data_IF_040655716285
#
_entry.id   IF_040655716285
#
_cell.length_a   1.000
_cell.length_b   1.000
_cell.length_c   1.000
_cell.angle_alpha   90.00
_cell.angle_beta   90.00
_cell.angle_gamma   90.00
#
_symmetry.space_group_name_H-M   'P 1'
#
loop_
_entity.id
_entity.type
_entity.pdbx_description
1 polymer ?
#
# COMPACT_ATOMS: atom_id res chain seq x y z
N UNK A 1 61.84 42.36 6.93
CA UNK A 1 61.30 41.50 7.17
C UNK A 1 60.31 40.90 6.31
N UNK A 2 60.40 39.85 6.30
CA UNK A 2 59.86 38.76 5.12
C UNK A 2 58.39 38.20 6.05
N UNK A 3 57.58 38.01 5.19
CA UNK A 3 57.11 36.68 5.50
C UNK A 3 56.32 36.11 4.47
N UNK A 4 56.68 34.97 3.27
CA UNK A 4 56.75 33.83 3.40
C UNK A 4 55.52 33.62 2.94
N UNK A 5 56.18 32.90 1.42
CA UNK A 5 55.03 32.15 0.55
C UNK A 5 54.60 30.60 1.16
N UNK A 6 53.68 30.38 0.65
CA UNK A 6 52.96 29.29 1.12
C UNK A 6 52.52 28.25 -0.07
N UNK A 7 52.80 27.67 -1.17
CA UNK A 7 51.79 26.43 -1.30
C UNK A 7 50.93 26.42 -2.20
N UNK A 8 50.88 26.86 -3.39
CA UNK A 8 49.91 26.05 -4.30
C UNK A 8 50.39 24.61 -4.39
N UNK A 9 49.47 24.02 -4.47
CA UNK A 9 49.54 22.35 -4.95
C UNK A 9 48.55 22.09 -5.54
N UNK A 10 49.18 21.98 -6.80
CA UNK A 10 49.29 21.56 -7.97
C UNK A 10 48.30 20.10 -7.58
N UNK A 11 46.62 19.82 -8.39
CA UNK A 11 46.06 18.55 -8.44
C UNK A 11 46.37 18.26 -10.10
N UNK A 12 47.36 17.40 -10.40
CA UNK A 12 47.44 16.74 -11.95
C UNK A 12 46.28 15.95 -11.85
N UNK A 13 44.83 15.75 -12.96
CA UNK A 13 44.70 14.90 -13.25
C UNK A 13 44.97 14.09 -14.00
N UNK A 14 45.26 12.78 -14.11
CA UNK A 14 45.55 11.65 -14.59
C UNK A 14 44.46 10.94 -15.47
N UNK A 15 44.60 11.44 -16.99
CA UNK A 15 43.58 10.82 -18.28
C UNK A 15 44.10 9.41 -17.93
N UNK A 16 43.58 8.49 -17.84
CA UNK A 16 43.58 6.73 -17.83
C UNK A 16 42.08 6.56 -18.93
N UNK A 17 43.22 6.45 -19.84
CA UNK A 17 42.65 5.88 -21.73
C UNK A 17 42.32 4.44 -21.13
N UNK A 18 41.35 3.89 -20.48
CA UNK A 18 40.56 2.95 -20.43
C UNK A 18 40.04 1.77 -21.79
N UNK A 19 40.57 1.75 -22.79
CA UNK A 19 39.64 1.07 -24.25
C UNK A 19 39.63 -0.59 -23.39
N UNK A 20 38.96 -1.05 -23.13
CA UNK A 20 38.25 -2.75 -23.59
C UNK A 20 37.31 -2.66 -24.52
N UNK A 21 37.78 -3.64 -26.21
CA UNK A 21 36.99 -4.10 -26.64
C UNK A 21 36.90 -5.53 -26.09
N UNK A 22 35.33 -5.86 -25.58
CA UNK A 22 35.34 -7.26 -26.12
C UNK A 22 33.90 -7.69 -26.24
N UNK A 23 33.20 -7.67 -27.35
CA UNK A 23 32.21 -8.68 -27.70
C UNK A 23 33.00 -9.17 -29.15
N UNK A 24 32.72 -10.54 -29.46
CA UNK A 24 31.41 -11.18 -29.20
C UNK A 24 31.82 -12.59 -28.91
N UNK A 25 29.99 -13.18 -28.33
CA UNK A 25 30.19 -14.51 -29.09
C UNK A 25 28.61 -15.00 -28.71
N UNK A 26 27.94 -15.66 -29.41
CA UNK A 26 26.78 -16.24 -29.53
C UNK A 26 26.75 -17.53 -28.93
N UNK A 27 25.27 -17.90 -28.01
CA UNK A 27 25.10 -18.85 -27.78
C UNK A 27 23.42 -19.03 -27.78
N UNK A 28 22.75 -19.00 -28.60
CA UNK A 28 21.20 -19.22 -29.33
C UNK A 28 21.13 -20.69 -28.70
N UNK A 29 20.63 -20.75 -27.15
CA UNK A 29 19.55 -21.68 -26.90
C UNK A 29 17.85 -21.87 -27.54
N UNK A 30 17.80 -22.45 -28.40
CA UNK A 30 16.49 -23.06 -29.14
C UNK A 30 16.07 -24.17 -27.83
N UNK A 31 14.99 -23.41 -26.70
CA UNK A 31 14.31 -24.31 -25.73
C UNK A 31 12.73 -24.58 -26.45
N UNK A 32 12.27 -25.27 -27.19
CA UNK A 32 10.99 -25.88 -27.48
C UNK A 32 10.87 -26.66 -26.13
N UNK A 33 9.65 -26.10 -25.66
CA UNK A 33 8.54 -26.36 -24.63
C UNK A 33 7.29 -25.96 -24.88
N UNK A 34 6.98 -27.06 -25.63
CA UNK A 34 5.86 -27.10 -25.83
C UNK A 34 5.16 -27.53 -24.05
N UNK A 35 4.15 -26.57 -23.86
CA UNK A 35 2.98 -27.38 -22.86
C UNK A 35 1.62 -26.61 -22.88
N UNK A 36 0.75 -27.03 -23.29
CA UNK A 36 -0.59 -27.50 -22.99
C UNK A 36 -1.24 -26.06 -22.87
N UNK A 37 -2.04 -25.58 -24.09
CA UNK A 37 -3.21 -25.10 -24.01
C UNK A 37 -4.44 -25.14 -23.03
N UNK A 38 -4.34 -24.90 -21.96
CA UNK A 38 -6.12 -24.65 -20.82
C UNK A 38 -6.29 -23.47 -21.22
N UNK A 39 -7.21 -23.59 -22.45
CA UNK A 39 -8.90 -22.59 -22.35
C UNK A 39 -9.45 -23.00 -20.91
N UNK A 40 -9.67 -21.94 -20.05
CA UNK A 40 -10.32 -21.80 -19.23
C UNK A 40 -10.70 -20.63 -19.17
N UNK A 41 -11.65 -20.18 -19.76
CA UNK A 41 -12.92 -19.12 -20.47
C UNK A 41 -13.43 -18.49 -18.63
N UNK A 42 -12.63 -17.05 -18.17
CA UNK A 42 -13.25 -16.60 -16.81
C UNK A 42 -13.31 -15.39 -17.51
N UNK A 43 -14.77 -14.93 -17.55
CA UNK A 43 -15.41 -13.96 -18.49
C UNK A 43 -15.53 -12.63 -17.11
N UNK A 44 -14.69 -11.92 -16.54
CA UNK A 44 -14.99 -10.55 -15.91
C UNK A 44 -15.22 -9.22 -16.23
N UNK A 45 -16.56 -9.05 -16.46
CA UNK A 45 -16.73 -7.53 -17.03
C UNK A 45 -15.95 -6.20 -16.15
N UNK A 46 -15.49 -5.69 -16.97
CA UNK A 46 -14.56 -4.51 -17.02
C UNK A 46 -15.65 -3.33 -16.98
N UNK A 47 -16.28 -3.08 -15.63
CA UNK A 47 -16.73 -1.74 -14.84
C UNK A 47 -15.77 -0.82 -15.72
N UNK A 48 -16.14 0.08 -16.62
CA UNK A 48 -15.88 1.24 -17.19
C UNK A 48 -16.03 2.35 -15.86
N UNK A 49 -15.06 3.26 -15.81
CA UNK A 49 -14.81 4.48 -15.10
C UNK A 49 -15.58 5.81 -15.49
N UNK A 50 -16.42 6.13 -15.27
CA UNK A 50 -16.53 7.54 -16.22
C UNK A 50 -15.60 8.38 -15.38
N UNK A 51 -15.33 9.46 -16.43
CA UNK A 51 -14.86 10.15 -16.16
C UNK A 51 -15.37 11.64 -15.40
N UNK A 52 -14.15 12.04 -14.07
CA UNK A 52 -15.47 13.23 -13.56
C UNK A 52 -14.61 14.69 -14.24
N UNK A 53 -15.13 15.66 -14.98
CA UNK A 53 -14.99 17.03 -15.55
C UNK A 53 -16.33 17.56 -15.66
N UNK A 54 -17.02 18.52 -14.86
CA UNK A 54 -17.39 19.90 -15.21
C UNK A 54 -18.08 20.04 -13.73
N UNK A 55 -17.60 21.19 -13.38
CA UNK A 55 -18.27 22.38 -12.52
C UNK A 55 -19.40 22.73 -12.00
N UNK A 56 -19.45 23.50 -11.01
CA UNK A 56 -20.65 23.92 -9.92
C UNK A 56 -21.11 25.22 -10.49
N UNK A 57 -22.79 24.64 -10.56
CA UNK A 57 -23.64 25.60 -10.22
C UNK A 57 -24.96 25.17 -9.33
N UNK A 58 -24.84 26.52 -8.41
CA UNK A 58 -25.67 27.05 -7.65
C UNK A 58 -27.08 25.85 -7.50
N UNK A 59 -28.10 26.12 -6.32
CA UNK A 59 -28.86 26.23 -5.47
C UNK A 59 -30.08 25.89 -5.83
N UNK A 60 -30.56 24.48 -5.46
CA UNK A 60 -32.13 24.71 -4.91
C UNK A 60 -32.30 23.67 -3.52
N UNK A 61 -32.38 24.05 -2.35
CA UNK A 61 -32.56 23.24 -1.32
C UNK A 61 -33.54 22.19 -1.43
N UNK A 62 -34.23 20.93 -1.62
CA UNK A 62 -35.37 20.21 -1.25
C UNK A 62 -34.67 19.76 -0.13
N UNK A 63 -35.58 20.00 0.72
CA UNK A 63 -35.75 18.95 2.59
C UNK A 63 -36.34 17.59 2.25
N UNK A 64 -35.87 16.69 2.02
CA UNK A 64 -36.98 15.50 2.66
C UNK A 64 -36.60 14.27 1.32
N UNK A 65 -35.21 13.94 1.45
CA UNK A 65 -35.35 12.32 0.62
C UNK A 65 -34.12 11.87 1.65
N UNK A 66 -34.34 10.46 2.63
CA UNK A 66 -33.16 9.81 2.63
C UNK A 66 -32.88 8.96 2.08
N UNK A 67 -31.07 9.24 1.88
CA UNK A 67 -30.47 8.43 0.95
C UNK A 67 -30.35 6.98 0.91
N UNK A 68 -30.70 6.17 -0.11
CA UNK A 68 -30.46 4.83 0.20
C UNK A 68 -29.25 4.05 -0.12
N UNK A 69 -28.61 4.83 0.31
CA UNK A 69 -27.19 4.15 -0.19
C UNK A 69 -25.91 3.52 1.05
N UNK A 70 -26.96 3.19 2.30
CA UNK A 70 -26.82 2.23 3.30
C UNK A 70 -27.36 0.95 4.06
N UNK A 71 -27.70 1.11 2.92
CA UNK A 71 -28.81 -0.56 3.34
C UNK A 71 -28.09 -2.10 2.51
N UNK A 72 -26.79 -2.18 2.95
CA UNK A 72 -25.75 -3.19 2.56
C UNK A 72 -24.54 -3.77 3.51
N UNK A 73 -24.84 -3.37 5.05
CA UNK A 73 -24.25 -3.28 5.65
C UNK A 73 -24.58 -3.53 7.52
N UNK A 74 -25.83 -3.35 7.09
CA UNK A 74 -26.77 -3.74 8.24
C UNK A 74 -27.78 -5.16 9.08
N UNK A 75 -27.15 -6.10 8.47
CA UNK A 75 -28.03 -7.11 8.42
C UNK A 75 -26.89 -8.17 9.41
N UNK A 76 -26.26 -7.68 10.08
CA UNK A 76 -25.30 -8.28 11.41
C UNK A 76 -26.22 -7.69 12.73
N UNK A 77 -27.13 -7.73 13.23
CA UNK A 77 -27.38 -6.87 14.25
C UNK A 77 -26.76 -7.83 15.33
N UNK A 78 -26.77 -7.20 16.74
CA UNK A 78 -26.14 -7.94 17.72
C UNK A 78 -26.85 -9.04 18.12
N UNK A 79 -27.67 -9.10 17.83
CA UNK A 79 -28.77 -10.12 18.45
C UNK A 79 -29.00 -11.56 17.38
N UNK A 80 -28.27 -11.55 16.16
CA UNK A 80 -27.99 -12.72 15.56
C UNK A 80 -27.22 -13.64 15.98
N UNK A 81 -26.13 -13.56 17.43
CA UNK A 81 -25.16 -14.23 18.20
C UNK A 81 -26.54 -14.58 18.80
N UNK A 82 -27.12 -13.87 19.65
CA UNK A 82 -28.45 -14.62 20.49
C UNK A 82 -29.04 -15.75 20.33
N UNK A 83 -29.97 -15.54 18.87
CA UNK A 83 -30.20 -16.51 18.54
C UNK A 83 -30.03 -17.60 18.21
N UNK A 84 -28.12 -17.68 17.54
CA UNK A 84 -27.66 -18.83 17.30
C UNK A 84 -27.61 -19.64 18.91
N UNK A 85 -27.47 -18.60 19.84
CA UNK A 85 -27.04 -19.17 21.08
C UNK A 85 -28.65 -19.95 21.39
N UNK A 86 -29.56 -19.33 21.48
CA UNK A 86 -30.83 -19.85 21.85
C UNK A 86 -31.52 -21.36 20.77
N UNK A 87 -30.82 -21.55 19.72
CA UNK A 87 -31.15 -22.33 18.91
C UNK A 87 -30.03 -23.71 19.29
N UNK A 88 -28.82 -23.45 19.94
CA UNK A 88 -27.98 -24.00 20.47
C UNK A 88 -28.78 -24.56 21.81
N UNK A 89 -28.98 -23.75 22.97
CA UNK A 89 -29.68 -24.17 24.10
C UNK A 89 -30.78 -25.05 23.68
N UNK A 90 -31.46 -25.20 22.77
CA UNK A 90 -33.09 -25.62 21.97
C UNK A 90 -32.42 -27.18 21.81
N UNK A 91 -31.47 -27.47 20.88
CA UNK A 91 -30.67 -28.58 20.41
C UNK A 91 -30.46 -29.59 22.21
N UNK A 92 -29.77 -28.35 22.82
CA UNK A 92 -29.27 -29.28 24.04
C UNK A 92 -30.54 -29.76 25.17
N UNK A 93 -31.50 -29.26 25.36
CA UNK A 93 -32.26 -29.77 26.03
C UNK A 93 -33.05 -30.87 25.41
N UNK A 94 -33.28 -30.58 24.32
CA UNK A 94 -34.40 -31.85 23.88
C UNK A 94 -33.03 -33.06 23.62
N UNK A 95 -31.71 -32.71 23.41
CA UNK A 95 -30.86 -33.84 24.05
C UNK A 95 -30.42 -34.70 25.40
N UNK A 96 -30.92 -33.83 26.60
CA UNK A 96 -30.67 -34.19 27.75
C UNK A 96 -32.11 -34.98 27.99
N UNK A 97 -33.21 -34.70 27.55
CA UNK A 97 -34.71 -35.40 28.06
C UNK A 97 -34.66 -36.83 27.11
N UNK A 98 -33.90 -37.11 25.90
CA UNK A 98 -33.63 -38.23 25.29
C UNK A 98 -32.67 -39.02 26.14
N UNK A 99 -31.46 -38.57 27.21
CA UNK A 99 -31.23 -39.45 27.86
C UNK A 99 -31.56 -39.70 29.38
N UNK A 100 -32.51 -38.81 29.89
CA UNK A 100 -33.37 -39.05 30.84
C UNK A 100 -34.30 -40.12 30.59
N UNK A 101 -34.81 -40.73 28.95
CA UNK A 101 -35.85 -41.40 29.29
C UNK A 101 -35.06 -42.50 28.73
N UNK A 102 -34.14 -43.07 28.80
CA UNK A 102 -33.01 -44.10 28.98
C UNK A 102 -32.90 -44.26 30.18
N UNK A 103 -32.42 -43.43 31.24
CA UNK A 103 -31.90 -43.81 32.03
C UNK A 103 -33.21 -44.24 32.85
N UNK A 104 -34.12 -43.26 32.81
CA UNK A 104 -35.87 -44.41 33.44
C UNK A 104 -36.04 -45.32 33.14
N UNK A 105 -35.99 -45.54 31.56
CA UNK A 105 -35.92 -47.10 30.84
C UNK A 105 -35.24 -48.15 31.85
N UNK A 106 -33.96 -47.61 32.04
CA UNK A 106 -33.12 -48.39 32.35
C UNK A 106 -33.46 -48.77 33.79
N UNK A 107 -33.71 -47.95 34.79
CA UNK A 107 -33.97 -48.32 36.06
C UNK A 107 -35.25 -49.19 36.31
N UNK A 108 -36.51 -48.97 35.36
CA UNK A 108 -37.65 -49.17 35.31
C UNK A 108 -37.39 -50.72 34.90
N UNK A 109 -36.39 -50.98 33.72
CA UNK A 109 -36.17 -52.57 33.56
C UNK A 109 -35.65 -53.27 34.69
N UNK A 110 -34.63 -52.61 35.11
CA UNK A 110 -33.96 -52.85 36.93
C UNK A 110 -35.10 -53.29 37.62
N UNK A 111 -36.60 -52.59 38.15
CA UNK A 111 -37.08 -52.47 39.00
C UNK A 111 -38.15 -53.80 37.90
N UNK A 112 -37.94 -54.23 37.03
CA UNK A 112 -38.83 -55.60 36.87
C UNK A 112 -38.17 -57.10 36.69
N UNK A 113 -36.89 -56.98 36.85
CA UNK A 113 -35.78 -58.00 36.95
C UNK A 113 -35.50 -58.51 38.54
N UNK A 114 -36.37 -57.98 39.50
CA UNK A 114 -36.34 -57.56 41.11
C UNK A 114 -37.49 -57.67 42.03
N UNK A 115 -38.42 -58.83 41.37
CA UNK A 115 -39.45 -58.39 42.28
C UNK A 115 -38.98 -59.65 43.51
N UNK A 116 -39.48 -59.42 44.80
CA UNK A 116 -39.27 -60.21 45.56
C UNK A 116 -37.86 -60.48 46.40
N UNK A 117 -38.26 -60.14 47.75
CA UNK A 117 -37.43 -60.28 49.30
C UNK A 117 -36.37 -61.26 49.18
N UNK A 118 -35.32 -60.49 49.02
CA UNK A 118 -33.99 -61.28 49.31
C UNK A 118 -34.19 -62.04 50.76
N UNK A 119 -33.87 -63.13 51.10
CA UNK A 119 -34.53 -63.95 52.34
C UNK A 119 -32.95 -63.65 53.27
N UNK A 120 -33.50 -63.52 54.45
CA UNK A 120 -32.27 -63.40 55.28
C UNK A 120 -31.28 -63.95 55.01
N UNK A 121 -30.28 -63.56 54.04
CA UNK A 121 -28.68 -64.47 54.01
C UNK A 121 -28.08 -64.12 55.61
N UNK A 122 -27.69 -65.66 55.79
CA UNK A 122 -27.44 -66.41 57.00
C UNK A 122 -26.02 -65.48 57.47
N UNK A 123 -25.87 -64.55 58.43
CA UNK A 123 -25.00 -63.70 58.53
C UNK A 123 -23.60 -63.97 58.43
N UNK A 124 -23.39 -64.94 58.57
CA UNK A 124 -21.98 -65.95 58.36
C UNK A 124 -21.40 -65.63 56.64
N UNK A 125 -22.26 -65.87 55.80
CA UNK A 125 -22.47 -65.15 54.75
C UNK A 125 -22.13 -64.09 54.56
N UNK A 126 -22.89 -63.41 55.15
CA UNK A 126 -22.53 -61.54 54.95
C UNK A 126 -21.19 -61.19 55.39
N UNK A 127 -20.47 -61.56 56.66
CA UNK A 127 -19.29 -61.85 57.07
C UNK A 127 -17.91 -62.30 56.20
N UNK A 128 -18.42 -63.48 55.29
CA UNK A 128 -17.60 -63.73 54.21
C UNK A 128 -17.28 -63.27 53.17
N UNK A 129 -18.45 -62.68 52.61
CA UNK A 129 -18.91 -61.93 51.77
C UNK A 129 -17.75 -60.55 52.13
N UNK A 130 -18.25 -59.90 52.88
CA UNK A 130 -17.55 -58.59 53.65
C UNK A 130 -15.81 -59.51 53.87
N UNK A 131 -15.51 -60.42 54.26
CA UNK A 131 -14.21 -60.71 54.53
C UNK A 131 -13.34 -60.87 52.51
N UNK A 132 -14.07 -61.04 51.55
CA UNK A 132 -13.78 -60.72 50.62
C UNK A 132 -14.04 -59.56 49.69
N UNK A 133 -14.56 -59.06 50.59
CA UNK A 133 -14.76 -56.99 49.64
C UNK A 133 -13.53 -56.58 50.72
N UNK A 134 -13.38 -56.80 52.01
CA UNK A 134 -11.90 -56.35 52.70
C UNK A 134 -10.60 -56.55 52.60
N UNK A 135 -9.89 -57.71 51.79
CA UNK A 135 -9.51 -58.49 51.56
C UNK A 135 -8.61 -57.78 49.53
N UNK A 136 -9.83 -57.92 49.24
CA UNK A 136 -9.80 -57.64 48.03
C UNK A 136 -8.98 -55.75 47.14
N UNK A 137 -10.03 -54.72 48.32
CA UNK A 137 -9.43 -53.43 47.41
C UNK A 137 -8.49 -53.11 48.30
N UNK A 138 -7.35 -53.80 49.26
CA UNK A 138 -6.20 -53.26 49.28
C UNK A 138 -5.27 -54.07 47.83
N UNK A 139 -5.43 -55.10 47.63
CA UNK A 139 -5.16 -55.53 46.19
C UNK A 139 -4.95 -54.50 44.82
N UNK A 140 -6.80 -54.59 44.65
CA UNK A 140 -7.14 -53.39 43.93
C UNK A 140 -6.51 -51.77 44.02
N UNK A 141 -5.95 -51.24 45.64
CA UNK A 141 -5.66 -49.61 45.66
C UNK A 141 -3.96 -50.23 45.06
N UNK A 142 -3.63 -51.35 45.31
CA UNK A 142 -2.16 -51.42 45.06
C UNK A 142 -1.95 -51.97 43.42
N UNK A 143 -2.83 -52.25 42.72
CA UNK A 143 -2.84 -52.43 41.54
C UNK A 143 -3.37 -50.73 41.03
N UNK A 144 -4.20 -50.01 41.18
CA UNK A 144 -4.49 -49.09 40.90
C UNK A 144 -3.90 -47.74 40.98
N UNK A 145 -3.01 -48.37 42.30
CA UNK A 145 -1.36 -47.62 41.70
C UNK A 145 -1.04 -47.66 40.56
N UNK A 146 -0.42 -49.25 40.54
CA UNK A 146 0.20 -49.06 38.96
C UNK A 146 -0.57 -48.75 37.67
N UNK A 147 -1.83 -48.95 38.02
CA UNK A 147 -2.69 -48.01 36.53
C UNK A 147 -2.46 -46.73 36.35
N UNK A 148 -3.08 -45.59 37.36
CA UNK A 148 -3.08 -44.53 37.60
C UNK A 148 -1.29 -43.95 37.62
N UNK A 149 -0.58 -44.75 37.58
CA UNK A 149 0.93 -44.29 37.38
C UNK A 149 1.23 -44.41 36.04
N UNK A 150 0.90 -45.43 35.25
CA UNK A 150 0.79 -45.80 34.01
C UNK A 150 0.65 -44.73 33.37
N UNK A 151 -1.11 -43.94 33.68
CA UNK A 151 -1.75 -42.95 33.20
C UNK A 151 -1.04 -41.94 33.19
N UNK A 152 -0.71 -41.38 34.42
CA UNK A 152 -0.40 -40.32 34.71
C UNK A 152 1.04 -39.92 33.57
N UNK A 153 1.93 -40.96 33.17
CA UNK A 153 3.37 -41.06 32.27
C UNK A 153 2.61 -41.11 31.02
N UNK A 154 1.33 -41.60 30.86
CA UNK A 154 1.04 -41.45 29.21
C UNK A 154 0.65 -39.62 29.38
N UNK A 155 -0.14 -39.27 30.11
CA UNK A 155 -0.83 -37.82 30.76
C UNK A 155 0.76 -36.94 30.18
N UNK A 156 1.09 -36.96 31.10
CA UNK A 156 2.73 -36.28 30.83
C UNK A 156 3.51 -36.47 29.26
N UNK A 157 3.28 -37.61 28.54
CA UNK A 157 3.80 -38.01 27.51
C UNK A 157 2.89 -37.39 26.08
N UNK A 158 1.89 -37.36 26.45
CA UNK A 158 0.64 -36.66 25.69
C UNK A 158 0.67 -34.86 25.57
N UNK A 159 1.09 -34.79 27.28
CA UNK A 159 1.54 -32.99 26.98
C UNK A 159 2.32 -32.21 26.72
N UNK A 160 3.98 -33.21 26.64
CA UNK A 160 5.06 -33.03 26.46
C UNK A 160 4.94 -33.25 24.24
N UNK A 161 3.87 -34.19 24.29
CA UNK A 161 3.82 -33.60 22.56
C UNK A 161 2.99 -32.49 22.35
N UNK A 162 1.85 -32.44 22.64
CA UNK A 162 0.89 -30.70 22.54
C UNK A 162 2.04 -29.54 22.28
N UNK A 163 2.73 -29.93 23.79
CA UNK A 163 3.89 -29.02 23.33
C UNK A 163 4.62 -28.60 22.18
N UNK A 164 5.29 -29.72 21.69
CA UNK A 164 5.93 -29.82 20.77
C UNK A 164 4.98 -29.78 19.60
N UNK A 165 3.70 -29.82 19.52
CA UNK A 165 2.86 -29.84 17.87
C UNK A 165 2.62 -28.12 18.46
N UNK A 166 1.97 -27.87 19.46
CA UNK A 166 1.64 -25.95 19.64
C UNK A 166 3.07 -25.54 19.04
N UNK A 167 4.22 -25.54 19.54
CA UNK A 167 5.32 -25.01 19.13
C UNK A 167 6.01 -24.48 17.78
N UNK A 168 5.36 -26.24 17.15
CA UNK A 168 5.77 -26.11 15.72
C UNK A 168 4.47 -25.38 15.10
N UNK A 169 3.48 -25.59 15.21
CA UNK A 169 2.48 -24.13 14.77
C UNK A 169 2.45 -22.89 15.22
N UNK A 170 2.92 -22.85 16.27
CA UNK A 170 3.77 -20.93 16.87
C UNK A 170 4.73 -20.20 15.82
N UNK A 171 5.67 -21.63 16.00
CA UNK A 171 6.79 -21.48 14.89
C UNK A 171 6.53 -20.92 13.33
N UNK A 172 5.42 -21.80 12.99
CA UNK A 172 5.44 -22.07 11.39
C UNK A 172 4.14 -20.60 11.35
N UNK A 173 3.23 -20.29 12.31
CA UNK A 173 2.66 -19.24 12.07
C UNK A 173 3.63 -18.00 12.78
N UNK A 174 4.83 -18.19 13.49
CA UNK A 174 5.88 -16.54 13.01
C UNK A 174 6.35 -16.68 11.78
N UNK A 175 6.83 -17.71 11.64
CA UNK A 175 7.92 -17.76 10.24
C UNK A 175 6.59 -16.83 8.95
N UNK A 176 5.56 -17.34 9.36
CA UNK A 176 4.73 -16.77 7.45
C UNK A 176 4.61 -15.63 7.88
N UNK A 177 4.16 -15.08 8.85
CA UNK A 177 3.90 -13.46 9.51
C UNK A 177 4.90 -12.98 9.37
N UNK A 178 6.25 -13.31 9.45
CA UNK A 178 7.62 -12.42 9.00
C UNK A 178 7.84 -12.53 7.88
N UNK A 179 7.12 -13.41 7.51
CA UNK A 179 7.60 -13.42 5.40
C UNK A 179 6.90 -12.66 4.61
N UNK A 180 5.67 -12.71 4.92
CA UNK A 180 4.66 -11.46 4.75
C UNK A 180 4.90 -10.10 5.08
N UNK A 181 5.47 -9.78 5.82
CA UNK A 181 5.83 -8.40 6.50
C UNK A 181 7.32 -8.08 5.69
N UNK A 182 7.94 -9.06 5.77
CA UNK A 182 9.25 -8.77 4.87
C UNK A 182 8.89 -8.36 2.82
N UNK A 183 7.96 -9.35 2.73
CA UNK A 183 7.05 -8.83 1.63
C UNK A 183 6.79 -7.42 0.98
N UNK A 184 6.05 -7.28 2.07
CA UNK A 184 4.90 -6.07 2.25
C UNK A 184 5.83 -4.84 2.27
N UNK A 185 7.13 -5.04 3.03
CA UNK A 185 7.76 -3.66 3.43
C UNK A 185 8.60 -3.81 2.22
N UNK A 186 9.46 -4.94 1.36
CA UNK A 186 9.46 -4.99 0.39
C UNK A 186 9.06 -4.12 -0.79
N UNK A 187 7.89 -4.44 -1.05
CA UNK A 187 6.56 -4.13 -2.47
C UNK A 187 6.46 -2.80 -2.02
N UNK A 188 7.02 -2.38 -0.62
CA UNK A 188 6.15 -0.85 0.22
C UNK A 188 8.06 0.29 -0.44
N UNK A 189 8.56 -0.61 -0.11
CA UNK A 189 10.16 0.19 -0.65
C UNK A 189 10.27 0.16 -1.69
N UNK A 190 9.56 -0.51 -3.04
CA UNK A 190 10.17 -0.56 -4.16
C UNK A 190 9.01 1.14 -4.93
N UNK A 191 7.60 1.08 -4.30
CA UNK A 191 6.91 1.61 -4.64
C UNK A 191 7.84 3.42 -3.95
N UNK A 192 8.08 3.29 -3.11
CA UNK A 192 8.42 4.48 -2.35
C UNK A 192 9.80 4.47 -3.30
N UNK A 193 10.55 3.93 -4.03
CA UNK A 193 11.88 4.29 -4.35
C UNK A 193 11.34 4.97 -5.86
N UNK A 194 10.13 4.31 -6.76
CA UNK A 194 9.80 4.26 -7.66
C UNK A 194 8.96 5.68 -7.87
N UNK A 195 8.29 5.94 -6.85
CA UNK A 195 8.08 7.42 -6.24
C UNK A 195 9.34 8.79 -6.36
N UNK A 196 10.05 8.30 -5.60
CA UNK A 196 11.04 9.35 -5.67
C UNK A 196 11.73 9.56 -6.60
N UNK A 197 12.11 8.14 -7.09
CA UNK A 197 12.99 8.47 -8.79
C UNK A 197 12.15 9.40 -10.00
N UNK A 198 10.70 9.12 -10.13
CA UNK A 198 9.40 9.90 -10.68
C UNK A 198 9.77 11.57 -10.31
N UNK A 199 9.67 11.44 -8.96
CA UNK A 199 9.84 13.19 -8.50
C UNK A 199 11.35 13.68 -8.69
N UNK A 200 12.48 12.70 -9.07
CA UNK A 200 13.75 13.10 -9.54
C UNK A 200 13.86 13.59 -11.13
N UNK A 201 13.36 12.92 -11.62
CA UNK A 201 13.26 13.38 -13.26
C UNK A 201 12.35 14.30 -13.34
N UNK A 202 10.94 14.31 -12.73
CA UNK A 202 10.12 15.78 -12.64
C UNK A 202 11.09 17.08 -11.96
N UNK A 203 11.70 17.10 -11.23
CA UNK A 203 12.79 17.84 -10.86
C UNK A 203 13.57 18.78 -11.55
N UNK A 204 14.54 17.33 -12.16
CA UNK A 204 15.13 17.72 -12.96
C UNK A 204 14.36 18.35 -14.45
N UNK A 205 13.77 17.76 -14.95
CA UNK A 205 13.17 18.54 -16.47
C UNK A 205 12.98 19.98 -15.87
N UNK A 206 12.19 20.58 -14.64
CA UNK A 206 11.87 21.75 -14.55
C UNK A 206 13.44 22.52 -14.42
N UNK A 207 14.40 21.89 -14.02
CA UNK A 207 15.83 22.84 -14.12
C UNK A 207 16.31 22.36 -15.90
N UNK A 208 15.93 21.86 -16.29
CA UNK A 208 16.64 21.50 -17.47
C UNK A 208 15.61 22.66 -18.50
N UNK A 209 14.25 22.78 -18.14
CA UNK A 209 13.24 23.72 -18.80
C UNK A 209 14.00 24.98 -18.38
N UNK A 210 14.25 25.77 -16.96
CA UNK A 210 14.93 26.77 -16.56
C UNK A 210 16.19 27.09 -17.56
N UNK A 211 17.26 26.05 -17.74
CA UNK A 211 18.42 25.96 -18.81
C UNK A 211 18.26 26.84 -20.01
N UNK A 212 17.34 25.75 -20.45
CA UNK A 212 16.42 26.08 -21.51
C UNK A 212 16.33 27.73 -21.73
N UNK A 213 15.33 28.00 -21.14
CA UNK A 213 14.73 29.40 -20.99
C UNK A 213 15.71 30.29 -21.40
N UNK A 214 16.69 30.31 -20.03
CA UNK A 214 18.31 31.29 -19.97
C UNK A 214 18.95 31.00 -21.50
N UNK A 215 18.89 29.95 -21.66
CA UNK A 215 19.48 29.81 -23.24
C UNK A 215 19.53 30.57 -23.96
N UNK A 216 17.93 30.60 -24.56
CA UNK A 216 17.02 30.93 -25.25
C UNK A 216 16.73 31.84 -25.26
N UNK A 217 17.02 33.13 -23.70
CA UNK A 217 17.48 34.32 -23.68
C UNK A 217 18.58 35.25 -24.58
N UNK A 218 19.73 34.47 -24.22
CA UNK A 218 20.65 34.61 -24.98
C UNK A 218 21.22 34.06 -26.39
N UNK A 219 20.11 33.25 -26.43
CA UNK A 219 20.31 32.86 -28.24
C UNK A 219 19.64 34.48 -28.89
N UNK A 220 18.21 34.87 -28.41
CA UNK A 220 17.72 35.60 -29.20
C UNK A 220 18.61 37.19 -29.12
N UNK A 221 19.55 37.17 -28.26
CA UNK A 221 20.38 38.60 -28.61
C UNK A 221 21.26 38.40 -29.21
N UNK A 222 21.42 37.35 -30.02
CA UNK A 222 22.53 37.34 -30.95
C UNK A 222 21.65 36.78 -32.25
N UNK A 223 20.60 36.57 -32.34
CA UNK A 223 19.52 36.55 -33.57
C UNK A 223 19.72 38.45 -34.36
N UNK A 224 19.74 38.10 -35.90
CA UNK A 224 19.53 39.89 -35.87
C UNK A 224 18.26 39.81 -36.36
N UNK A 225 17.80 41.34 -36.94
CA UNK A 225 16.56 41.91 -37.04
C UNK A 225 15.87 40.64 -38.06
N UNK A 226 14.30 40.56 -38.21
CA UNK A 226 13.46 39.79 -39.29
C UNK A 226 13.29 38.30 -38.84
N UNK A 227 14.28 37.82 -38.14
CA UNK A 227 14.32 36.58 -37.86
C UNK A 227 13.88 35.74 -36.86
N UNK A 228 13.15 36.59 -35.93
CA UNK A 228 12.79 36.03 -34.35
C UNK A 228 11.13 36.01 -35.02
N UNK A 229 10.87 34.40 -34.27
CA UNK A 229 9.42 33.72 -34.66
C UNK A 229 8.91 33.91 -33.18
N UNK A 230 7.44 33.71 -33.25
CA UNK A 230 6.81 33.12 -31.51
C UNK A 230 7.30 32.19 -30.80
N UNK A 231 7.73 31.43 -31.80
CA UNK A 231 8.70 30.04 -30.95
C UNK A 231 9.76 30.25 -30.48
N UNK A 232 10.47 30.90 -30.71
CA UNK A 232 12.12 31.73 -30.80
C UNK A 232 11.84 32.50 -29.09
N UNK A 233 10.97 33.13 -28.95
CA UNK A 233 11.07 33.79 -27.59
C UNK A 233 10.84 31.87 -26.46
N UNK A 234 11.54 32.90 -25.64
CA UNK A 234 12.15 31.84 -24.35
C UNK A 234 10.56 31.94 -23.32
N UNK A 235 9.60 31.81 -23.64
CA UNK A 235 8.44 32.36 -22.66
C UNK A 235 8.45 31.59 -21.02
N UNK A 236 7.97 31.59 -20.79
CA UNK A 236 8.53 30.87 -19.42
C UNK A 236 7.76 29.88 -18.47
N UNK A 237 7.55 29.31 -19.35
CA UNK A 237 6.74 28.19 -19.44
C UNK A 237 7.66 26.33 -19.54
N UNK A 238 7.58 25.74 -18.88
CA UNK A 238 8.17 24.31 -18.99
C UNK A 238 8.10 23.76 -20.70
N UNK A 239 6.70 23.99 -21.27
CA UNK A 239 7.11 23.58 -22.26
C UNK A 239 6.34 25.06 -23.52
N UNK A 240 7.11 24.60 -24.86
CA UNK A 240 7.24 25.71 -25.55
C UNK A 240 6.00 26.31 -26.14
N UNK A 241 5.39 27.42 -25.54
CA UNK A 241 3.74 27.40 -26.57
C UNK A 241 3.68 27.45 -28.11
N UNK A 242 2.65 27.44 -28.99
CA UNK A 242 2.57 27.39 -30.19
C UNK A 242 2.10 28.96 -30.80
N UNK A 243 1.07 29.43 -29.69
CA UNK A 243 0.36 30.39 -29.67
C UNK A 243 0.31 31.39 -28.00
N UNK A 244 -0.38 32.52 -27.77
CA UNK A 244 -0.08 33.33 -27.10
C UNK A 244 -1.49 32.64 -26.35
N UNK A 245 -2.48 32.17 -26.63
CA UNK A 245 -3.74 31.78 -25.90
C UNK A 245 -3.02 30.60 -25.24
N UNK A 246 -2.42 29.66 -25.03
CA UNK A 246 -1.70 28.55 -24.81
C UNK A 246 -0.94 29.16 -22.89
N UNK A 247 -0.79 30.43 -23.69
CA UNK A 247 0.10 31.00 -21.99
C UNK A 247 -0.49 31.24 -20.91
N UNK A 248 -0.90 30.14 -19.90
CA UNK A 248 -1.61 29.91 -18.71
C UNK A 248 -1.17 31.01 -17.23
N UNK A 249 -1.44 31.69 -17.02
CA UNK A 249 -0.98 32.56 -15.72
C UNK A 249 -0.27 31.76 -14.90
N UNK A 250 -1.22 30.30 -14.94
CA UNK A 250 -0.90 29.50 -13.48
C UNK A 250 0.61 28.54 -13.86
N UNK A 251 0.67 28.30 -15.23
CA UNK A 251 2.00 27.59 -15.84
C UNK A 251 3.49 28.55 -15.35
N UNK A 252 2.41 29.55 -15.89
CA UNK A 252 3.57 30.85 -15.58
C UNK A 252 4.33 30.85 -14.40
N UNK A 253 3.32 31.57 -13.67
CA UNK A 253 3.46 31.20 -11.63
C UNK A 253 4.33 30.06 -11.54
N UNK A 254 3.77 28.68 -11.30
CA UNK A 254 4.43 27.27 -11.43
C UNK A 254 5.92 27.36 -11.62
N UNK A 255 6.04 27.85 -13.01
CA UNK A 255 7.45 27.92 -13.97
C UNK A 255 8.28 28.42 -13.15
N UNK A 256 8.06 30.37 -13.05
CA UNK A 256 8.54 31.38 -12.05
C UNK A 256 9.63 31.05 -10.78
N UNK A 257 8.47 30.61 -10.02
CA UNK A 257 8.87 30.49 -8.35
C UNK A 257 9.22 29.02 -8.28
N UNK A 258 9.00 28.34 -8.85
CA UNK A 258 9.71 26.74 -9.05
C UNK A 258 10.66 26.98 -7.61
N UNK A 259 11.48 26.10 -6.53
CA UNK A 259 12.16 26.65 -5.66
C UNK A 259 13.39 25.64 -6.19
N UNK A 260 12.81 24.30 -7.63
CA UNK A 260 14.31 23.64 -7.87
C UNK A 260 15.53 24.99 -8.83
N UNK A 261 15.18 25.88 -9.56
CA UNK A 261 16.09 27.01 -9.89
C UNK A 261 16.17 28.19 -9.42
N UNK A 262 17.49 28.78 -9.22
CA UNK A 262 17.52 30.11 -8.65
C UNK A 262 17.37 30.18 -7.32
N UNK A 263 17.81 29.06 -6.63
CA UNK A 263 17.96 28.64 -4.91
C UNK A 263 18.50 29.59 -4.29
N UNK A 264 19.46 30.75 -5.05
CA UNK A 264 19.74 31.95 -4.04
C UNK A 264 18.63 32.99 -4.13
N UNK A 265 18.03 32.95 -5.02
CA UNK A 265 16.97 34.51 -5.47
C UNK A 265 15.96 33.83 -4.54
N UNK A 266 15.18 35.04 -3.64
CA UNK A 266 13.90 35.35 -3.15
C UNK A 266 12.76 34.96 -4.08
N UNK A 267 11.64 34.63 -3.75
CA UNK A 267 10.72 34.64 -5.35
C UNK A 267 10.42 36.55 -5.52
N UNK A 268 10.50 36.91 -4.52
CA UNK A 268 9.98 38.34 -4.74
C UNK A 268 11.16 38.83 -6.05
N UNK A 269 12.55 38.68 -5.83
CA UNK A 269 13.71 39.06 -6.60
C UNK A 269 12.93 38.49 -7.91
N UNK A 270 13.00 37.16 -8.17
CA UNK A 270 12.70 36.42 -9.12
C UNK A 270 11.61 36.92 -9.76
N UNK A 271 10.64 37.42 -9.62
CA UNK A 271 9.73 38.41 -9.88
C UNK A 271 9.58 39.74 -10.44
N UNK A 272 10.64 40.40 -9.75
CA UNK A 272 11.05 41.65 -9.91
C UNK A 272 12.00 41.63 -11.24
N UNK A 273 12.78 40.61 -11.36
CA UNK A 273 13.35 40.20 -12.26
C UNK A 273 13.16 39.84 -13.67
N UNK A 274 11.71 39.25 -13.74
CA UNK A 274 11.13 39.17 -14.82
C UNK A 274 10.31 39.92 -15.37
N UNK A 275 9.71 40.94 -14.71
CA UNK A 275 9.56 42.20 -14.60
C UNK A 275 9.97 43.26 -15.78
N UNK A 276 11.58 42.94 -14.94
CA UNK A 276 12.61 43.82 -15.34
C UNK A 276 12.40 43.14 -17.58
N UNK A 277 12.90 42.08 -17.35
CA UNK A 277 13.02 41.43 -18.66
C UNK A 277 11.40 41.64 -19.93
N UNK A 278 10.07 41.30 -19.01
CA UNK A 278 9.34 41.64 -19.76
C UNK A 278 9.03 43.03 -19.93
N UNK A 279 9.00 44.26 -19.34
CA UNK A 279 8.53 45.38 -19.40
C UNK A 279 8.79 45.53 -20.91
N UNK A 280 7.63 46.66 -21.34
CA UNK A 280 6.79 46.87 -22.72
C UNK A 280 8.89 47.78 -23.37
N UNK A 281 8.93 48.37 -22.87
CA UNK A 281 9.87 49.19 -23.12
C UNK A 281 11.38 48.32 -23.27
N UNK A 282 11.52 47.74 -22.53
CA UNK A 282 12.63 46.34 -22.39
C UNK A 282 12.56 45.42 -24.01
N UNK A 283 11.01 45.13 -23.87
CA UNK A 283 10.53 44.09 -25.05
C UNK A 283 10.69 44.78 -26.31
N UNK A 284 10.09 46.10 -26.34
CA UNK A 284 10.62 46.69 -27.66
C UNK A 284 11.65 46.12 -28.51
N UNK A 285 12.94 46.36 -28.26
CA UNK A 285 13.88 45.88 -28.82
C UNK A 285 13.38 44.34 -29.55
N UNK A 286 12.85 43.24 -28.72
CA UNK A 286 12.73 42.26 -29.29
C UNK A 286 11.77 42.79 -30.50
N UNK A 287 10.44 42.87 -30.50
CA UNK A 287 9.80 43.07 -31.51
C UNK A 287 10.44 44.11 -32.60
N UNK A 288 11.13 44.34 -32.42
CA UNK A 288 11.83 45.37 -33.27
C UNK A 288 12.87 44.09 -34.47
N UNK A 289 12.71 43.20 -33.70
CA UNK A 289 13.83 41.79 -34.17
C UNK A 289 12.97 40.49 -34.56
N UNK A 290 11.28 40.53 -34.72
CA UNK A 290 10.31 39.78 -34.77
C UNK A 290 9.71 39.97 -36.28
N UNK A 291 9.74 38.76 -36.75
CA UNK A 291 9.41 38.99 -38.10
C UNK A 291 7.93 39.28 -38.34
N UNK A 292 7.41 40.28 -38.91
CA UNK A 292 6.38 41.33 -39.33
C UNK A 292 5.19 41.02 -38.70
N UNK A 293 4.79 39.64 -39.15
CA UNK A 293 3.29 38.91 -39.14
C UNK A 293 3.93 38.26 -37.58
N UNK A 294 4.37 37.88 -37.05
CA UNK A 294 4.36 37.24 -35.68
C UNK A 294 4.21 38.28 -34.51
N UNK A 295 4.73 40.35 -34.52
CA UNK A 295 4.62 40.49 -34.16
C UNK A 295 3.82 41.08 -33.33
N UNK A 296 2.27 41.21 -33.49
CA UNK A 296 1.53 41.13 -32.62
C UNK A 296 1.06 39.90 -31.75
N UNK A 297 1.27 38.80 -32.28
CA UNK A 297 1.04 37.87 -31.43
C UNK A 297 1.56 37.34 -29.64
N UNK A 298 3.21 37.72 -30.42
CA UNK A 298 4.59 38.19 -29.88
C UNK A 298 4.32 39.56 -28.34
N UNK A 299 3.77 40.15 -29.30
CA UNK A 299 2.96 41.13 -28.07
C UNK A 299 2.20 41.20 -27.22
N UNK A 300 0.84 40.58 -27.34
CA UNK A 300 -0.24 40.08 -27.05
C UNK A 300 0.44 39.31 -26.23
N UNK A 301 1.21 38.01 -25.89
CA UNK A 301 1.89 37.04 -25.28
C UNK A 301 2.59 37.33 -24.43
N UNK A 302 3.21 38.69 -24.61
CA UNK A 302 4.38 39.74 -23.97
C UNK A 302 3.41 40.36 -22.62
N UNK A 303 1.96 40.46 -23.21
CA UNK A 303 0.97 41.51 -22.39
C UNK A 303 0.52 40.41 -21.20
N UNK A 304 0.37 39.19 -21.95
CA UNK A 304 -0.23 38.38 -20.88
C UNK A 304 0.71 37.86 -19.63
N UNK A 305 1.88 38.22 -20.38
CA UNK A 305 3.08 37.61 -18.67
C UNK A 305 3.31 38.47 -17.96
N UNK A 306 3.04 39.96 -18.43
CA UNK A 306 3.69 41.35 -17.95
C UNK A 306 2.42 41.74 -16.75
N UNK A 307 0.68 41.19 -17.15
CA UNK A 307 -0.59 41.19 -16.51
C UNK A 307 0.09 39.72 -15.29
N UNK A 308 0.06 38.77 -15.40
CA UNK A 308 0.32 37.71 -14.73
C UNK A 308 1.52 37.77 -13.29
N UNK A 309 2.84 38.77 -14.20
CA UNK A 309 3.77 38.89 -13.13
C UNK A 309 3.24 40.07 -12.10
N UNK A 310 2.70 41.19 -12.83
CA UNK A 310 1.97 42.41 -12.16
C UNK A 310 1.16 41.81 -10.62
N UNK A 311 0.25 40.75 -10.87
CA UNK A 311 -0.45 39.91 -10.18
C UNK A 311 0.09 39.25 -9.18
N UNK A 312 1.02 38.72 -8.93
CA UNK A 312 2.38 38.51 -8.17
C UNK A 312 3.30 39.02 -7.20
N UNK A 313 2.73 40.29 -7.69
CA UNK A 313 3.82 41.02 -6.40
C UNK A 313 3.20 41.94 -5.33
#
# INVERSE_FOLDING_TARGET
MRPSEAGWMGFIWARDDGRNHASPHALTTVNTIEMANIRSQTSMPLHRRPDANLDPQWDSRIPGQPDHRMARSASRGPWKHMADTYAWVENHCTSLDSRGKKTEKWVLEQQIFYPYSTPPVPRKVLDDMIFIYEDEPEGWMRDEGRVGWREKEKKRMLEQELERIENRIRHRREMERRRLAAERWRSSAEIKRLEKDQRAKADQAIRDSWRAHEKGWEELRLKSAGQVTFSDIPWPMASTPKTWEELEPREIRDFLLSPLHSETQSAKERIRKAQLRWHPDRFRWILGKAKGADKSTIEDGAGVVARCLNDMM
#
